data_IF_305712758637
#
_entry.id   IF_305712758637
#
_cell.length_a   1.000
_cell.length_b   1.000
_cell.length_c   1.000
_cell.angle_alpha   90.00
_cell.angle_beta   90.00
_cell.angle_gamma   90.00
#
_symmetry.space_group_name_H-M   'P 1'
#
loop_
_entity.id
_entity.type
_entity.pdbx_description
1 polymer ?
#
# COMPACT_ATOMS: atom_id res chain seq x y z
N UNK A 1 7.00 -18.96 -6.66
CA UNK A 1 7.45 -17.83 -6.89
C UNK A 1 8.13 -16.68 -7.02
N UNK A 2 8.37 -16.20 -8.16
CA UNK A 2 10.23 -15.48 -8.78
C UNK A 2 9.48 -13.91 -8.33
N UNK A 3 10.73 -13.19 -7.89
CA UNK A 3 10.93 -11.87 -7.32
C UNK A 3 12.20 -11.00 -7.93
N UNK A 4 12.05 -10.52 -8.62
CA UNK A 4 13.50 -9.80 -8.64
C UNK A 4 13.89 -10.60 -10.03
N UNK A 5 13.73 -11.60 -10.32
CA UNK A 5 14.71 -12.52 -11.08
C UNK A 5 15.01 -13.74 -9.77
N UNK A 6 14.59 -13.98 -8.74
CA UNK A 6 14.69 -14.82 -7.16
C UNK A 6 13.76 -15.37 -6.79
N UNK A 7 13.65 -16.76 -6.86
CA UNK A 7 12.56 -17.67 -6.28
C UNK A 7 12.73 -17.12 -4.70
N UNK A 8 11.44 -16.57 -4.09
CA UNK A 8 11.25 -16.59 -2.46
C UNK A 8 10.08 -17.32 -2.16
N UNK A 9 9.78 -18.15 -2.50
CA UNK A 9 8.75 -19.03 -2.34
C UNK A 9 8.90 -19.74 -0.87
N UNK A 10 10.33 -20.02 -0.74
CA UNK A 10 10.15 -20.39 0.58
C UNK A 10 10.92 -19.68 1.61
N UNK A 11 11.07 -18.52 1.11
CA UNK A 11 11.28 -17.45 1.74
C UNK A 11 9.86 -16.91 3.06
N UNK A 12 10.59 -16.62 4.33
CA UNK A 12 10.16 -16.29 6.21
C UNK A 12 9.46 -14.89 5.38
N UNK A 13 8.70 -14.21 5.59
CA UNK A 13 7.88 -12.96 6.07
C UNK A 13 8.78 -11.72 5.93
N UNK A 14 9.74 -11.42 6.74
CA UNK A 14 10.72 -10.98 6.96
C UNK A 14 11.75 -10.74 5.94
N UNK A 15 12.34 -12.09 5.53
CA UNK A 15 13.35 -12.21 4.69
C UNK A 15 12.20 -11.76 2.65
N UNK A 16 11.41 -11.90 3.32
CA UNK A 16 10.67 -11.66 1.65
C UNK A 16 10.45 -9.51 2.04
N UNK A 17 10.29 -9.32 3.05
CA UNK A 17 10.46 -7.98 3.12
C UNK A 17 11.81 -7.29 2.46
N UNK A 18 12.81 -7.63 3.28
CA UNK A 18 14.29 -7.41 3.03
C UNK A 18 14.85 -7.60 1.95
N UNK A 19 13.92 -8.18 0.89
CA UNK A 19 14.01 -8.62 -0.67
C UNK A 19 13.69 -7.65 -1.44
N UNK A 20 12.71 -6.56 -0.48
CA UNK A 20 12.37 -5.34 -1.11
C UNK A 20 10.24 -5.39 -1.66
N UNK A 21 10.02 -6.75 -0.79
CA UNK A 21 8.68 -6.66 -1.08
C UNK A 21 8.00 -6.38 0.17
N UNK A 22 6.82 -5.09 0.45
CA UNK A 22 6.57 -4.75 1.38
C UNK A 22 4.93 -4.88 1.25
N UNK A 23 4.04 -5.15 1.90
CA UNK A 23 2.27 -5.97 2.18
C UNK A 23 1.83 -4.69 3.18
N UNK A 24 0.89 -4.63 2.57
CA UNK A 24 -0.22 -3.47 3.95
C UNK A 24 -1.38 -4.60 4.20
N UNK A 25 -1.81 -4.85 5.55
CA UNK A 25 -2.64 -5.44 5.85
C UNK A 25 -4.06 -4.88 5.61
N UNK A 26 -4.98 -5.70 5.52
CA UNK A 26 -6.22 -5.49 5.64
C UNK A 26 -7.28 -4.96 7.17
N UNK A 27 -6.00 -5.60 7.77
CA UNK A 27 -6.52 -5.03 9.26
C UNK A 27 -5.54 -4.24 9.78
N UNK A 28 -5.73 -3.21 10.21
CA UNK A 28 -4.30 -1.91 10.50
C UNK A 28 -3.44 -2.42 11.66
N UNK A 29 -2.30 -2.37 11.78
CA UNK A 29 -0.79 -2.98 12.04
C UNK A 29 -0.65 -1.70 12.61
N UNK A 30 -1.43 -0.06 12.99
CA UNK A 30 -0.27 0.71 13.73
C UNK A 30 -1.19 0.41 15.03
N UNK A 31 0.50 1.10 15.85
CA UNK A 31 0.50 0.69 17.40
C UNK A 31 -0.63 2.13 17.61
N UNK A 32 -1.59 2.03 17.95
CA UNK A 32 -2.16 3.31 18.02
C UNK A 32 -1.87 3.79 19.73
N UNK A 33 -0.79 3.50 20.51
CA UNK A 33 0.00 4.79 21.77
C UNK A 33 0.94 4.92 21.14
N UNK A 34 1.44 4.64 20.39
CA UNK A 34 2.25 5.35 19.32
C UNK A 34 2.46 6.71 18.46
N UNK A 35 3.41 7.64 18.55
CA UNK A 35 2.81 8.46 17.34
C UNK A 35 3.09 7.86 16.05
N UNK A 36 3.16 8.98 15.07
CA UNK A 36 2.55 8.93 14.20
C UNK A 36 4.41 8.51 13.33
N UNK A 37 5.06 9.03 13.70
CA UNK A 37 6.31 8.89 13.59
C UNK A 37 6.99 7.81 14.03
N UNK A 38 7.00 7.35 15.75
CA UNK A 38 7.07 6.18 16.19
C UNK A 38 7.10 4.77 15.41
N UNK A 39 5.74 4.96 14.95
CA UNK A 39 5.02 3.46 14.01
C UNK A 39 5.90 3.30 12.94
N UNK A 40 6.72 4.51 12.02
CA UNK A 40 7.01 4.19 10.79
C UNK A 40 8.67 4.20 11.46
N UNK A 41 8.91 4.56 12.46
CA UNK A 41 10.57 4.69 12.80
C UNK A 41 10.78 3.14 12.67
N UNK A 42 9.61 2.58 13.59
CA UNK A 42 10.00 1.46 13.92
C UNK A 42 10.27 -0.09 12.41
N UNK A 43 8.99 0.01 11.81
CA UNK A 43 9.50 -0.11 10.85
C UNK A 43 11.00 0.11 9.59
N UNK A 44 11.35 1.16 9.49
CA UNK A 44 12.45 1.39 9.58
C UNK A 44 13.42 0.88 10.47
N UNK A 45 13.73 0.74 11.39
CA UNK A 45 14.79 0.28 12.33
C UNK A 45 14.23 -2.10 11.68
N UNK A 46 13.23 -2.62 11.48
CA UNK A 46 13.11 -3.73 11.34
C UNK A 46 13.47 -4.07 9.83
N UNK A 47 13.49 -3.12 9.18
CA UNK A 47 14.42 -2.94 7.68
C UNK A 47 16.36 -2.60 8.07
N UNK A 48 16.21 -2.56 8.55
CA UNK A 48 17.86 -1.85 9.00
C UNK A 48 18.38 -3.69 9.38
N UNK A 49 17.73 -4.44 10.00
CA UNK A 49 18.24 -5.62 10.88
C UNK A 49 19.06 -5.52 12.05
N UNK A 50 18.63 -3.96 12.34
CA UNK A 50 19.44 -3.55 13.94
C UNK A 50 17.80 -3.63 14.74
N UNK A 51 17.33 -4.99 15.02
CA UNK A 51 16.43 -4.98 15.96
C UNK A 51 16.68 -5.63 16.91
N UNK A 52 18.27 -5.67 17.97
CA UNK A 52 18.42 -6.61 19.24
C UNK A 52 19.05 -4.91 19.58
N UNK A 53 18.83 -3.53 19.13
CA UNK A 53 19.58 -2.37 19.67
C UNK A 53 18.82 -2.09 20.96
N UNK A 54 18.25 -2.69 21.86
CA UNK A 54 17.33 -2.28 22.48
C UNK A 54 17.80 -1.07 23.43
N UNK A 55 19.29 -0.65 23.49
CA UNK A 55 19.90 0.18 24.55
C UNK A 55 20.04 1.68 23.74
N UNK A 56 19.63 1.86 22.79
CA UNK A 56 19.83 3.06 22.27
C UNK A 56 18.33 3.77 21.67
N UNK A 57 17.68 4.43 22.00
CA UNK A 57 16.26 5.10 22.21
C UNK A 57 16.38 5.50 20.57
N UNK A 58 15.47 4.32 19.77
CA UNK A 58 15.33 4.39 18.27
C UNK A 58 15.15 6.18 17.80
N UNK A 59 14.70 7.10 18.70
CA UNK A 59 14.64 8.49 18.48
C UNK A 59 15.94 9.29 18.31
N UNK A 60 16.75 8.80 18.64
CA UNK A 60 18.74 8.80 18.56
C UNK A 60 19.40 8.81 17.27
N UNK A 61 18.73 7.92 16.34
CA UNK A 61 19.32 7.44 15.40
C UNK A 61 18.92 8.30 14.47
N UNK A 62 19.54 9.51 13.62
CA UNK A 62 19.15 10.39 12.67
C UNK A 62 18.61 10.00 11.36
N UNK A 63 19.37 9.00 11.07
CA UNK A 63 19.25 7.97 10.20
C UNK A 63 17.60 7.26 9.81
N UNK A 64 17.49 6.61 10.59
CA UNK A 64 16.30 5.99 10.95
C UNK A 64 14.82 6.79 10.48
N UNK A 65 15.34 8.30 11.50
CA UNK A 65 14.20 9.17 11.50
C UNK A 65 14.05 9.97 10.01
N UNK A 66 14.92 9.95 9.78
CA UNK A 66 14.97 11.08 8.23
C UNK A 66 14.16 9.98 6.99
N UNK A 67 14.62 8.96 7.40
CA UNK A 67 13.99 7.78 6.49
C UNK A 67 12.35 8.00 6.78
N UNK A 68 12.10 7.85 7.55
CA UNK A 68 10.18 7.96 8.67
C UNK A 68 9.78 9.27 8.70
N UNK A 69 10.47 10.15 8.66
CA UNK A 69 10.49 11.36 7.75
C UNK A 69 10.18 11.73 6.65
N UNK A 70 10.91 11.11 5.69
CA UNK A 70 10.85 11.09 4.24
C UNK A 70 9.07 10.00 3.53
N UNK A 71 9.49 9.06 4.27
CA UNK A 71 8.08 8.27 4.20
C UNK A 71 6.56 8.94 4.74
N UNK A 72 6.54 9.76 5.93
CA UNK A 72 5.60 10.38 6.28
C UNK A 72 5.38 11.86 5.40
N UNK A 73 6.54 12.30 4.76
CA UNK A 73 6.02 13.64 3.48
C UNK A 73 5.55 13.20 2.12
N UNK A 74 6.15 11.50 1.93
CA UNK A 74 5.41 11.07 0.80
C UNK A 74 3.56 10.85 0.86
N UNK A 75 3.30 10.29 2.22
CA UNK A 75 1.88 10.16 2.45
C UNK A 75 1.38 11.61 2.57
N UNK A 76 1.66 12.59 2.63
CA UNK A 76 1.19 13.92 3.28
C UNK A 76 1.01 13.65 4.71
N UNK A 77 1.34 13.34 5.34
CA UNK A 77 1.42 13.16 7.21
C UNK A 77 2.69 13.58 7.61
N UNK A 78 3.93 14.38 7.28
CA UNK A 78 4.52 15.21 7.58
C UNK A 78 4.36 15.73 9.39
N UNK A 79 3.26 17.15 8.98
CA UNK A 79 2.76 17.51 10.49
C UNK A 79 2.04 16.60 11.01
N UNK A 80 2.01 15.87 10.82
CA UNK A 80 1.36 14.94 12.33
C UNK A 80 2.18 13.81 12.92
N UNK A 81 3.70 14.35 12.36
CA UNK A 81 4.48 13.09 13.01
C UNK A 81 4.48 12.86 14.38
N UNK A 82 4.35 14.09 14.88
CA UNK A 82 3.67 13.54 16.69
C UNK A 82 2.57 13.04 17.32
N UNK A 83 1.43 13.24 16.61
CA UNK A 83 0.21 12.78 16.39
C UNK A 83 -0.08 11.49 17.51
N UNK A 84 -0.55 11.25 18.02
CA UNK A 84 -0.52 9.88 18.94
C UNK A 84 -1.42 9.19 17.56
N UNK A 85 -1.06 7.79 17.15
CA UNK A 85 -1.85 7.42 15.39
C UNK A 85 -3.36 6.87 15.90
N UNK A 86 -3.03 6.66 17.21
CA UNK A 86 -5.25 6.59 17.45
C UNK A 86 -6.16 7.27 17.32
N UNK A 87 -5.08 8.40 17.40
CA UNK A 87 -6.19 10.27 17.31
C UNK A 87 -6.31 10.28 15.85
N UNK A 88 -5.79 9.67 14.91
CA UNK A 88 -5.88 9.85 13.41
C UNK A 88 -7.18 9.18 12.75
N UNK A 89 -7.80 10.64 11.31
CA UNK A 89 -9.01 9.78 10.72
C UNK A 89 -8.73 8.32 10.39
N UNK A 90 -9.67 8.06 10.16
CA UNK A 90 -9.72 6.73 9.02
C UNK A 90 -8.41 6.48 7.82
N UNK A 91 -8.51 7.76 7.17
CA UNK A 91 -8.17 7.93 5.90
C UNK A 91 -6.72 8.25 6.43
N UNK A 92 -6.04 9.16 7.03
CA UNK A 92 -4.89 9.66 7.66
C UNK A 92 -3.98 7.95 8.20
N UNK A 93 -5.27 7.13 8.55
CA UNK A 93 -4.62 5.84 9.76
C UNK A 93 -4.02 4.62 7.96
N UNK A 94 -4.98 5.12 7.30
CA UNK A 94 -4.75 4.67 5.79
C UNK A 94 -3.44 4.68 4.85
N UNK A 95 -3.42 6.27 5.11
CA UNK A 95 -1.59 7.06 4.34
C UNK A 95 -0.69 6.57 5.17
N UNK A 96 -0.70 6.00 6.92
CA UNK A 96 -0.02 6.02 8.00
C UNK A 96 0.27 4.23 7.34
N UNK A 97 -0.40 3.22 7.35
CA UNK A 97 -0.13 2.01 6.94
C UNK A 97 0.86 2.19 5.58
N UNK A 98 0.52 2.86 4.50
CA UNK A 98 1.36 3.11 3.14
C UNK A 98 2.43 3.52 4.31
N UNK A 99 2.90 4.67 4.74
CA UNK A 99 4.25 5.08 5.14
C UNK A 99 4.97 3.92 5.87
N UNK A 100 4.35 3.58 6.44
CA UNK A 100 5.02 2.20 7.31
C UNK A 100 5.49 1.18 6.14
N UNK A 101 4.91 1.12 5.46
CA UNK A 101 5.76 0.40 3.83
C UNK A 101 6.26 0.43 2.94
N UNK A 102 6.19 2.47 3.07
CA UNK A 102 7.77 2.92 2.13
C UNK A 102 8.82 3.08 3.12
N UNK A 103 8.64 3.11 4.20
CA UNK A 103 10.25 3.27 5.44
C UNK A 103 10.73 1.91 5.07
N UNK A 104 10.13 0.66 4.86
CA UNK A 104 11.08 -0.63 4.49
C UNK A 104 11.96 -0.24 3.24
N UNK A 105 12.01 0.59 2.63
CA UNK A 105 12.03 0.90 0.85
C UNK A 105 11.62 0.04 -0.02
N UNK A 106 10.62 -0.30 -0.36
CA UNK A 106 9.92 -1.31 -1.14
C UNK A 106 10.57 -1.40 -2.56
N UNK A 107 10.63 -2.69 -3.37
CA UNK A 107 10.68 -2.17 -4.88
C UNK A 107 9.09 -2.55 -5.34
N UNK A 108 8.54 -3.47 -4.53
CA UNK A 108 7.06 -3.44 -4.46
C UNK A 108 6.48 -3.61 -3.65
N UNK A 109 5.14 -2.75 -3.64
CA UNK A 109 4.16 -2.60 -2.62
C UNK A 109 2.79 -3.41 -3.44
N UNK A 110 2.55 -4.23 -2.06
CA UNK A 110 1.28 -5.00 -2.28
C UNK A 110 0.29 -4.11 -1.43
N UNK A 111 -0.85 -3.88 -2.48
CA UNK A 111 -2.00 -3.10 -1.19
C UNK A 111 -3.04 -4.02 -1.39
N UNK A 112 -3.82 -4.04 0.04
CA UNK A 112 -4.72 -5.42 -0.13
C UNK A 112 -5.87 -4.03 0.00
N UNK A 113 -7.06 -3.65 -0.31
CA UNK A 113 -8.32 -2.98 -0.52
C UNK A 113 -8.15 -1.70 0.44
N UNK A 114 -6.83 -0.91 -0.13
CA UNK A 114 -6.76 0.20 0.79
C UNK A 114 -7.77 1.07 0.73
N UNK A 115 -8.51 1.26 0.65
CA UNK A 115 -9.61 2.48 -0.12
C UNK A 115 -10.76 1.64 0.72
N UNK A 116 -10.81 0.34 1.10
CA UNK A 116 -12.06 -0.04 2.16
C UNK A 116 -12.33 0.84 3.14
N UNK A 117 -13.72 1.29 3.07
CA UNK A 117 -14.19 1.88 4.11
C UNK A 117 -14.12 3.39 4.55
N UNK A 118 -13.42 4.14 3.33
CA UNK A 118 -12.91 5.32 3.19
C UNK A 118 -14.24 5.82 2.49
N UNK A 119 -14.51 7.22 3.20
CA UNK A 119 -15.31 7.74 2.41
C UNK A 119 -15.22 8.81 1.12
N UNK A 120 -16.10 9.51 0.27
CA UNK A 120 -15.63 9.41 -0.91
C UNK A 120 -14.68 11.03 -1.25
N UNK A 121 -14.29 11.98 -0.19
CA UNK A 121 -13.02 12.69 -0.19
C UNK A 121 -11.75 12.28 0.21
N UNK A 122 -11.78 10.92 0.80
CA UNK A 122 -10.89 10.04 1.88
C UNK A 122 -10.34 9.41 0.29
N UNK A 123 -11.65 9.15 -0.48
CA UNK A 123 -11.31 7.95 -1.67
C UNK A 123 -10.24 8.53 -2.56
N UNK A 124 -10.85 10.09 -2.96
CA UNK A 124 -9.96 10.89 -3.65
C UNK A 124 -8.63 11.11 -3.62
N UNK A 125 -8.72 11.38 -1.89
CA UNK A 125 -6.86 11.72 -1.62
C UNK A 125 -6.22 10.18 -1.80
N UNK A 126 -6.77 9.30 -1.25
CA UNK A 126 -6.02 7.63 -1.79
C UNK A 126 -5.60 7.95 -3.32
N UNK A 127 -6.24 7.90 -4.02
CA UNK A 127 -6.12 7.81 -5.29
C UNK A 127 -5.16 8.50 -6.05
N UNK A 128 -5.31 9.91 -5.47
CA UNK A 128 -4.12 10.94 -6.05
C UNK A 128 -2.81 10.25 -5.32
N UNK A 129 -2.90 10.02 -3.89
CA UNK A 129 -1.46 9.27 -3.15
C UNK A 129 -0.98 8.67 -3.94
N UNK A 130 -1.67 7.32 -4.36
CA UNK A 130 -1.60 5.91 -5.35
C UNK A 130 -1.08 6.26 -6.57
N UNK A 131 -1.48 7.24 -7.22
CA UNK A 131 -1.15 7.67 -8.41
C UNK A 131 0.38 8.31 -8.57
N UNK A 132 0.02 9.26 -7.68
CA UNK A 132 2.18 9.96 -7.35
C UNK A 132 3.02 8.32 -6.71
N UNK A 133 2.50 7.76 -6.17
CA UNK A 133 3.88 6.48 -5.45
C UNK A 133 3.90 5.74 -6.90
N UNK A 134 2.96 5.49 -7.97
CA UNK A 134 2.96 4.39 -8.49
C UNK A 134 4.30 4.98 -9.85
N UNK A 135 4.71 6.15 -9.79
CA UNK A 135 5.36 6.57 -10.65
C UNK A 135 6.85 6.68 -10.06
N UNK A 136 6.75 5.99 -9.09
CA UNK A 136 8.07 5.72 -8.58
C UNK A 136 8.75 3.93 -7.57
N UNK A 137 7.47 3.68 -7.54
CA UNK A 137 7.46 2.35 -6.96
C UNK A 137 6.45 0.94 -8.00
N UNK A 138 6.68 0.10 -7.80
CA UNK A 138 6.17 -1.12 -8.70
C UNK A 138 4.70 -1.04 -7.43
N UNK A 139 3.36 -1.40 -8.23
CA UNK A 139 2.45 -1.47 -7.18
C UNK A 139 1.36 -2.21 -7.52
N UNK A 140 1.25 -3.60 -6.74
CA UNK A 140 0.31 -4.44 -6.86
C UNK A 140 -1.02 -4.17 -6.13
N UNK A 141 -2.60 -3.76 -6.55
CA UNK A 141 -3.00 -3.43 -6.35
C UNK A 141 -4.66 -3.97 -5.87
N UNK A 142 -4.80 -5.22 -5.43
CA UNK A 142 -6.04 -5.81 -5.00
C UNK A 142 -7.40 -4.55 -4.65
N UNK A 143 -8.36 -4.40 -5.39
CA UNK A 143 -9.27 -4.01 -4.67
C UNK A 143 -10.84 -4.43 -5.78
N UNK A 144 -11.80 -4.08 -5.23
CA UNK A 144 -13.27 -4.49 -5.88
C UNK A 144 -14.20 -3.22 -6.56
N UNK A 145 -13.67 -1.93 -5.73
CA UNK A 145 -13.92 -0.64 -7.11
C UNK A 145 -13.19 -0.46 -8.10
N UNK A 146 -14.34 -0.30 -8.88
CA UNK A 146 -13.64 -0.85 -10.60
C UNK A 146 -13.48 0.70 -10.89
N UNK A 147 -13.74 1.79 -10.24
CA UNK A 147 -13.48 3.19 -10.85
C UNK A 147 -12.19 3.65 -10.33
N UNK A 148 -12.16 3.17 -9.17
CA UNK A 148 -10.73 3.39 -8.36
C UNK A 148 -9.93 2.62 -9.44
N UNK A 149 -10.46 1.39 -9.14
CA UNK A 149 -9.32 0.16 -10.44
C UNK A 149 -8.80 0.98 -11.51
N UNK A 150 -9.82 1.61 -12.37
CA UNK A 150 -9.90 1.86 -13.80
C UNK A 150 -9.43 3.91 -13.78
N UNK A 151 -8.66 4.07 -12.59
CA UNK A 151 -7.51 5.06 -12.34
C UNK A 151 -6.94 5.01 -12.01
N UNK A 152 -6.42 3.67 -11.94
CA UNK A 152 -4.73 4.00 -10.97
C UNK A 152 -4.01 3.17 -11.91
N UNK A 153 -5.30 1.66 -12.76
CA UNK A 153 -4.25 0.50 -13.29
C UNK A 153 -3.58 0.91 -14.75
N UNK A 154 -2.18 0.42 -14.67
CA UNK A 154 -1.51 0.16 -16.47
C UNK A 154 -2.07 -1.08 -16.88
N UNK A 155 -2.16 -2.19 -15.65
CA UNK A 155 -2.70 -3.30 -16.48
C UNK A 155 -3.51 -4.02 -15.66
N UNK A 156 -4.83 -4.81 -15.48
CA UNK A 156 -5.78 -5.48 -14.63
C UNK A 156 -5.65 -6.83 -15.31
N UNK A 157 -6.04 -7.34 -14.08
CA UNK A 157 -6.20 -9.01 -13.80
C UNK A 157 -7.73 -9.15 -13.14
N UNK A 158 -8.57 -9.92 -14.10
CA UNK A 158 -9.58 -9.60 -13.23
C UNK A 158 -10.32 -11.41 -12.85
N UNK A 159 -10.05 -11.70 -11.55
CA UNK A 159 -10.27 -12.68 -10.63
C UNK A 159 -11.95 -12.96 -10.31
N UNK A 160 -12.42 -14.13 -10.59
CA UNK A 160 -13.87 -14.46 -10.43
C UNK A 160 -13.45 -15.76 -10.28
N UNK A 161 -14.45 -16.04 -9.07
CA UNK A 161 -14.32 -17.76 -8.95
C UNK A 161 -13.04 -18.23 -8.66
N UNK A 162 -12.38 -17.49 -8.13
CA UNK A 162 -10.54 -18.25 -8.32
C UNK A 162 -9.67 -18.23 -9.14
N UNK A 163 -10.25 -17.77 -10.55
CA UNK A 163 -9.91 -18.12 -11.82
C UNK A 163 -9.65 -16.64 -12.45
N UNK A 164 -8.75 -16.43 -13.12
CA UNK A 164 -8.95 -14.99 -14.07
C UNK A 164 -8.98 -15.44 -15.28
N UNK A 165 -9.85 -14.56 -15.28
CA UNK A 165 -10.98 -14.51 -16.44
C UNK A 165 -10.64 -13.24 -17.42
N UNK A 166 -10.06 -12.17 -17.10
CA UNK A 166 -9.46 -11.27 -18.63
C UNK A 166 -8.28 -10.30 -17.62
N UNK A 167 -7.57 -10.20 -18.64
CA UNK A 167 -6.35 -9.95 -18.03
C UNK A 167 -5.49 -8.73 -19.58
N UNK A 168 -5.76 -7.19 -19.31
CA UNK A 168 -5.30 -6.58 -20.36
C UNK A 168 -5.49 -5.02 -19.77
N UNK A 169 -5.49 -4.06 -20.81
CA UNK A 169 -5.64 -2.61 -20.33
C UNK A 169 -6.86 -2.27 -19.55
N UNK A 170 -6.81 -1.02 -19.32
CA UNK A 170 -8.05 -0.60 -19.22
C UNK A 170 -9.17 -0.74 -20.10
N UNK A 171 -9.37 -0.19 -21.11
CA UNK A 171 -9.87 -0.26 -22.25
C UNK A 171 -10.52 -1.85 -22.54
N UNK A 172 -9.35 -2.88 -22.89
CA UNK A 172 -9.70 -4.38 -23.02
C UNK A 172 -10.73 -4.74 -21.88
N UNK A 173 -10.45 -4.50 -20.67
CA UNK A 173 -10.79 -4.47 -19.61
C UNK A 173 -12.63 -3.62 -19.61
N UNK A 174 -12.86 -2.97 -20.08
CA UNK A 174 -13.87 -2.38 -19.79
C UNK A 174 -15.38 -2.76 -21.20
N UNK A 175 -14.38 -3.45 -22.21
CA UNK A 175 -14.90 -4.08 -23.19
C UNK A 175 -15.37 -5.51 -23.24
N UNK A 176 -14.55 -6.45 -22.41
CA UNK A 176 -14.49 -7.74 -21.73
C UNK A 176 -16.43 -8.10 -21.61
N UNK A 177 -16.68 -9.03 -22.35
CA UNK A 177 -18.40 -9.61 -22.32
C UNK A 177 -18.06 -10.44 -20.81
N UNK A 178 -17.03 -11.37 -20.39
CA UNK A 178 -17.03 -11.83 -19.12
C UNK A 178 -16.73 -11.10 -18.00
N UNK A 179 -16.04 -10.12 -17.99
CA UNK A 179 -15.91 -8.67 -17.47
C UNK A 179 -17.37 -8.31 -16.78
N UNK A 180 -18.28 -7.31 -17.47
CA UNK A 180 -19.23 -7.08 -17.82
C UNK A 180 -20.41 -8.13 -16.97
N UNK A 181 -20.14 -9.51 -17.56
CA UNK A 181 -21.38 -10.31 -17.03
C UNK A 181 -20.75 -10.59 -15.42
N UNK A 182 -19.79 -10.35 -14.66
CA UNK A 182 -19.25 -10.58 -14.01
C UNK A 182 -19.37 -9.69 -12.87
N UNK A 183 -19.70 -8.28 -13.56
CA UNK A 183 -19.06 -7.33 -12.47
C UNK A 183 -19.44 -6.27 -12.30
N UNK A 184 -19.80 -5.64 -13.76
CA UNK A 184 -20.63 -4.57 -14.11
C UNK A 184 -21.93 -4.43 -14.66
N UNK A 185 -22.38 -5.69 -14.54
CA UNK A 185 -24.09 -6.07 -14.52
C UNK A 185 -24.28 -5.72 -16.17
N UNK A 186 -25.22 -5.73 -16.59
CA UNK A 186 -26.30 -5.44 -18.10
C UNK A 186 -26.53 -4.11 -18.44
N UNK A 187 -25.98 -2.91 -16.96
CA UNK A 187 -26.54 -1.80 -17.79
C UNK A 187 -25.07 -1.15 -17.66
N UNK A 188 -25.11 -0.23 -18.93
CA UNK A 188 -24.34 1.00 -18.84
C UNK A 188 -23.70 1.00 -20.57
N UNK A 189 -23.88 0.69 -21.71
CA UNK A 189 -23.43 1.13 -22.64
C UNK A 189 -24.26 2.50 -22.25
N UNK A 190 -23.86 3.61 -22.60
CA UNK A 190 -23.86 5.13 -23.22
C UNK A 190 -23.32 5.30 -24.42
N UNK A 191 -24.55 5.21 -25.73
CA UNK A 191 -24.42 5.69 -26.93
C UNK A 191 -22.97 6.90 -27.30
#
# INVERSE_FOLDING_TARGET
MIFAGRDITRLSLPQRVHSGLARSFQITSIIAGFSVLENVTLAAQGQSGSSFRFFRAAAGETALNENARAALAEVGLADRASIIAGALSHGEKRALEIAIALATRPKLLLLDEPLAGAGPEETEKLITLLRGLKSRYAVLLVEHDMQAVFALADRISVLAEGRIIASGSTADIRLSAEVRAAYLGEEEVPC
#
